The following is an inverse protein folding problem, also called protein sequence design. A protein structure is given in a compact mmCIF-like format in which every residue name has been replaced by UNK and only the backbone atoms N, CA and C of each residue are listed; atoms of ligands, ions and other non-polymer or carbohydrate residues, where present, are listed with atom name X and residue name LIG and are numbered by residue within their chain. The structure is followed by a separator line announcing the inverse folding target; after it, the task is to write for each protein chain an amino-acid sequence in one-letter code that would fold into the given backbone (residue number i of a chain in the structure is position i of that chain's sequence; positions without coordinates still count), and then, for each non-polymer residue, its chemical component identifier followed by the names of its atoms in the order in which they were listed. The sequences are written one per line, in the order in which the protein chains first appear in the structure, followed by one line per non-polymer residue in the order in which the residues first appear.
data_IF_343100344487
#
_entry.id   IF_343100344487
#
_cell.length_a   1.000
_cell.length_b   1.000
_cell.length_c   1.000
_cell.angle_alpha   90.00
_cell.angle_beta   90.00
_cell.angle_gamma   90.00
#
_symmetry.space_group_name_H-M   'P 1'
#
loop_
_entity.id
_entity.type
_entity.pdbx_description
1 polymer ?
#
# COMPACT_ATOMS: atom_id res chain seq x y z
N UNK A 1 -50.37 1.63 -18.57
CA UNK A 1 -49.01 1.01 -18.65
C UNK A 1 -47.95 1.94 -18.72
N UNK A 2 -47.40 2.50 -17.18
CA UNK A 2 -46.07 3.23 -16.96
C UNK A 2 -45.50 2.51 -16.98
N UNK A 3 -43.76 2.32 -17.13
CA UNK A 3 -42.55 1.92 -17.09
C UNK A 3 -42.22 2.94 -16.02
N UNK A 4 -41.85 2.33 -15.26
CA UNK A 4 -40.56 2.86 -14.12
C UNK A 4 -39.30 3.04 -14.24
N UNK A 5 -38.24 3.97 -13.91
CA UNK A 5 -37.17 3.87 -14.53
C UNK A 5 -36.65 3.10 -13.29
N UNK A 6 -35.91 2.13 -13.35
CA UNK A 6 -34.58 1.19 -12.94
C UNK A 6 -33.56 2.15 -11.94
N UNK A 7 -33.68 2.16 -10.12
CA UNK A 7 -33.15 3.09 -9.43
C UNK A 7 -31.83 2.16 -9.03
N UNK A 8 -31.63 1.31 -10.18
CA UNK A 8 -30.23 0.19 -9.75
C UNK A 8 -28.59 0.97 -10.11
N UNK A 9 -28.96 2.16 -10.58
CA UNK A 9 -27.08 2.60 -11.29
C UNK A 9 -26.46 3.58 -10.53
N UNK A 10 -26.79 4.15 -9.32
CA UNK A 10 -26.76 5.28 -8.71
C UNK A 10 -25.42 4.51 -7.29
N UNK A 11 -25.57 3.33 -6.98
CA UNK A 11 -24.97 3.23 -5.66
C UNK A 11 -23.52 2.39 -6.13
N UNK A 12 -23.03 2.38 -7.19
CA UNK A 12 -21.48 1.46 -8.04
C UNK A 12 -21.06 3.17 -7.89
N UNK A 13 -20.86 4.31 -8.33
CA UNK A 13 -19.92 5.32 -8.42
C UNK A 13 -19.55 5.85 -6.93
N UNK A 14 -20.08 5.72 -6.07
CA UNK A 14 -19.52 6.35 -4.77
C UNK A 14 -18.30 4.92 -3.93
N UNK A 15 -17.91 3.49 -4.04
CA UNK A 15 -16.80 2.79 -3.70
C UNK A 15 -15.46 2.89 -4.01
N UNK A 16 -15.39 4.21 -4.91
CA UNK A 16 -14.14 4.44 -5.34
C UNK A 16 -13.48 5.17 -4.93
N UNK A 17 -14.01 6.49 -4.80
CA UNK A 17 -13.03 7.28 -3.69
C UNK A 17 -12.49 6.75 -2.46
N UNK A 18 -11.12 6.66 -2.46
CA UNK A 18 -10.37 6.26 -1.72
C UNK A 18 -10.30 7.64 -1.14
N UNK A 19 -10.54 8.43 0.24
CA UNK A 19 -10.41 9.65 1.04
C UNK A 19 -9.14 9.42 0.82
N UNK A 20 -9.11 11.04 -0.24
CA UNK A 20 -7.32 11.44 0.01
C UNK A 20 -7.20 11.75 1.53
N UNK A 21 -5.64 11.07 1.59
CA UNK A 21 -5.51 10.97 3.11
C UNK A 21 -5.40 12.44 3.06
N UNK A 22 -5.92 13.48 4.39
CA UNK A 22 -6.61 14.36 4.47
C UNK A 22 -5.66 15.32 4.57
N UNK A 23 -4.43 15.30 4.95
CA UNK A 23 -3.22 15.77 5.07
C UNK A 23 -1.55 15.66 4.45
N UNK A 24 -1.96 15.49 2.78
CA UNK A 24 -0.92 15.01 2.14
C UNK A 24 -0.20 16.74 1.81
N UNK A 25 0.42 17.11 2.50
CA UNK A 25 1.07 18.56 1.90
C UNK A 25 2.42 18.06 0.90
N UNK A 26 2.67 18.72 -0.30
CA UNK A 26 3.12 18.57 -1.15
C UNK A 26 4.74 19.30 -0.47
N UNK A 27 5.48 18.28 -0.75
CA UNK A 27 7.18 18.13 -0.57
C UNK A 27 7.80 18.93 -1.66
N UNK A 28 8.36 20.39 -1.86
CA UNK A 28 9.14 20.21 -2.89
C UNK A 28 10.48 20.66 -2.19
N UNK A 29 11.61 19.99 -3.19
CA UNK A 29 12.68 20.10 -2.81
C UNK A 29 13.74 20.31 -3.94
N UNK A 30 14.91 21.26 -4.11
CA UNK A 30 15.68 21.55 -5.42
C UNK A 30 17.15 21.33 -4.95
N UNK A 31 17.37 20.44 -5.81
CA UNK A 31 18.88 19.87 -6.16
C UNK A 31 19.99 20.24 -7.08
N UNK A 32 20.55 21.05 -6.91
CA UNK A 32 22.02 21.12 -7.88
C UNK A 32 22.85 20.20 -8.57
N UNK A 33 22.94 19.40 -9.74
CA UNK A 33 23.65 18.65 -9.79
C UNK A 33 24.78 19.05 -10.47
N UNK A 34 25.96 18.25 -10.21
CA UNK A 34 27.36 18.62 -11.07
C UNK A 34 28.20 17.37 -11.08
N UNK A 35 29.50 18.00 -11.34
CA UNK A 35 30.59 16.71 -11.43
C UNK A 35 31.12 16.32 -9.95
N UNK A 36 30.69 17.81 -9.15
CA UNK A 36 30.66 17.01 -7.41
C UNK A 36 29.63 16.19 -6.72
N UNK A 37 28.66 15.97 -7.51
CA UNK A 37 27.58 14.95 -6.84
C UNK A 37 25.86 16.00 -6.85
N UNK A 38 25.48 15.66 -6.36
CA UNK A 38 24.07 16.41 -5.31
C UNK A 38 24.20 17.78 -4.89
N UNK A 39 23.19 18.48 -4.67
CA UNK A 39 24.59 19.72 -4.34
C UNK A 39 25.87 20.01 -3.55
N UNK A 40 26.53 19.77 -4.67
CA UNK A 40 27.75 19.89 -4.34
C UNK A 40 28.79 18.82 -3.42
N UNK A 41 27.88 17.35 -2.83
CA UNK A 41 28.00 16.58 -2.07
C UNK A 41 28.25 14.94 -2.47
N UNK A 42 29.11 14.10 -2.42
CA UNK A 42 29.64 12.67 -3.00
C UNK A 42 27.93 11.97 -2.16
N UNK A 43 27.68 12.05 -0.84
CA UNK A 43 27.17 11.44 0.43
C UNK A 43 25.87 12.34 0.16
N UNK A 44 25.04 13.03 -0.28
CA UNK A 44 23.99 13.91 -0.18
C UNK A 44 23.07 12.72 0.04
N UNK A 45 22.12 13.39 1.32
CA UNK A 45 20.28 12.48 1.62
C UNK A 45 19.25 14.07 2.00
N UNK A 46 18.69 13.46 2.07
CA UNK A 46 17.21 14.30 2.13
C UNK A 46 16.26 13.43 2.84
N UNK A 47 15.81 13.95 3.64
CA UNK A 47 14.28 13.06 4.03
C UNK A 47 13.18 13.82 3.10
N UNK A 48 11.99 12.88 3.27
CA UNK A 48 10.57 13.13 2.93
C UNK A 48 10.09 12.11 3.47
N UNK A 49 8.34 12.74 3.24
CA UNK A 49 7.40 11.53 4.78
C UNK A 49 6.66 10.78 3.44
N UNK A 50 6.13 9.19 4.12
CA UNK A 50 5.56 8.54 3.70
C UNK A 50 4.19 9.27 3.38
N UNK A 51 3.08 9.10 2.26
CA UNK A 51 1.76 9.14 1.73
C UNK A 51 1.82 10.39 1.36
N UNK A 52 2.89 11.68 1.49
CA UNK A 52 2.87 12.87 0.92
C UNK A 52 3.61 12.96 -0.63
N UNK A 53 2.94 13.45 -1.29
CA UNK A 53 3.31 14.32 -2.52
C UNK A 53 5.01 14.89 -2.49
N UNK A 54 5.96 14.14 -3.31
CA UNK A 54 7.51 14.49 -3.38
C UNK A 54 7.30 15.03 -5.00
N UNK A 55 7.95 16.29 -4.81
CA UNK A 55 8.81 16.63 -6.24
C UNK A 55 10.17 17.22 -5.74
N UNK A 56 10.76 16.48 -6.89
CA UNK A 56 12.10 16.84 -6.39
C UNK A 56 12.30 17.76 -7.82
N UNK A 57 13.06 18.69 -7.83
CA UNK A 57 13.22 19.95 -8.97
C UNK A 57 15.49 19.60 -9.23
N UNK A 58 15.21 19.32 -9.93
CA UNK A 58 17.35 19.06 -10.49
C UNK A 58 17.51 20.41 -11.51
N UNK A 59 18.29 21.21 -11.21
CA UNK A 59 19.07 22.16 -11.65
C UNK A 59 20.47 21.55 -12.14
N UNK A 60 20.70 21.93 -13.34
CA UNK A 60 22.20 21.58 -14.10
C UNK A 60 23.06 22.77 -13.77
N UNK A 61 24.08 22.06 -12.80
CA UNK A 61 25.12 23.01 -12.22
C UNK A 61 26.76 23.30 -12.60
N UNK A 62 26.78 22.46 -13.95
CA UNK A 62 28.25 22.79 -14.08
C UNK A 62 28.79 23.78 -14.33
N UNK A 63 30.45 23.85 -14.55
CA UNK A 63 31.08 25.60 -14.69
C UNK A 63 30.68 25.47 -15.99
N UNK A 64 30.67 26.86 -16.76
CA UNK A 64 30.57 27.37 -18.12
C UNK A 64 31.54 26.94 -19.03
N UNK A 65 31.49 26.38 -20.36
CA UNK A 65 32.28 25.62 -21.12
C UNK A 65 32.41 24.52 -21.04
N UNK A 66 31.88 23.80 -20.00
CA UNK A 66 31.68 21.71 -20.12
C UNK A 66 30.32 21.97 -20.10
N UNK A 67 30.26 20.37 -21.13
CA UNK A 67 28.88 20.06 -21.29
C UNK A 67 28.93 18.54 -20.89
N UNK A 68 28.65 18.35 -19.63
CA UNK A 68 28.40 17.17 -18.56
C UNK A 68 26.84 16.35 -18.32
N UNK A 69 26.07 15.83 -19.55
CA UNK A 69 25.05 15.76 -19.05
C UNK A 69 25.05 14.39 -18.26
N UNK A 70 23.59 14.38 -17.82
CA UNK A 70 23.56 13.47 -16.68
C UNK A 70 21.54 12.83 -16.89
N UNK A 71 21.76 11.62 -16.63
CA UNK A 71 20.16 11.29 -16.74
C UNK A 71 19.92 10.73 -15.26
N UNK A 72 19.53 11.25 -14.46
CA UNK A 72 18.96 11.19 -13.07
C UNK A 72 17.89 9.84 -12.93
N UNK A 73 18.33 8.68 -12.13
CA UNK A 73 16.89 7.91 -11.64
C UNK A 73 17.09 8.00 -10.10
N UNK A 74 16.04 7.30 -9.63
CA UNK A 74 15.16 7.34 -8.63
C UNK A 74 14.99 5.55 -8.39
N UNK A 75 15.17 5.31 -7.69
CA UNK A 75 15.34 3.80 -7.39
C UNK A 75 15.21 3.19 -5.74
N UNK A 76 13.72 2.04 -5.70
CA UNK A 76 13.53 1.64 -4.26
C UNK A 76 12.61 1.37 -3.62
N UNK A 77 12.01 0.84 -2.76
CA UNK A 77 10.39 0.97 -2.46
C UNK A 77 9.51 0.28 -3.63
N UNK A 78 10.00 -0.37 -4.26
CA UNK A 78 9.02 -0.53 -5.69
C UNK A 78 8.65 0.65 -6.11
N UNK A 79 9.39 1.73 -6.39
CA UNK A 79 9.07 2.60 -7.39
C UNK A 79 9.48 2.38 -8.86
N UNK A 80 9.54 2.49 -9.79
CA UNK A 80 9.65 2.50 -11.10
C UNK A 80 9.58 4.20 -11.32
N UNK A 81 10.55 5.00 -11.41
CA UNK A 81 10.34 6.52 -11.53
C UNK A 81 10.57 6.93 -12.63
N UNK A 82 10.30 7.76 -13.82
CA UNK A 82 11.27 8.41 -15.18
C UNK A 82 12.67 8.71 -14.81
N UNK A 83 13.35 8.29 -15.68
CA UNK A 83 14.64 8.79 -15.70
C UNK A 83 14.70 10.23 -16.49
N UNK A 84 15.10 11.11 -15.81
CA UNK A 84 15.00 12.53 -16.20
C UNK A 84 16.55 13.28 -15.97
N UNK A 85 16.31 13.72 -17.76
CA UNK A 85 17.68 14.57 -18.40
C UNK A 85 17.99 15.75 -17.96
N UNK A 86 19.46 16.05 -17.66
CA UNK A 86 19.61 17.78 -17.55
C UNK A 86 20.80 17.33 -18.18
N UNK A 87 20.83 18.62 -19.49
CA UNK A 87 22.17 19.12 -20.16
C UNK A 87 21.75 20.53 -19.79
N UNK A 88 22.59 21.27 -20.68
CA UNK A 88 22.89 22.66 -20.73
C UNK A 88 21.39 23.50 -21.61
N UNK A 89 20.76 22.39 -22.44
CA UNK A 89 19.56 22.96 -23.65
C UNK A 89 18.12 22.12 -22.27
N UNK A 90 18.57 21.73 -21.43
CA UNK A 90 17.65 20.80 -20.78
C UNK A 90 18.18 21.31 -18.95
N UNK A 91 18.29 22.81 -19.10
CA UNK A 91 18.52 22.64 -16.94
C UNK A 91 18.35 22.74 -15.87
N UNK A 92 17.00 22.25 -16.72
CA UNK A 92 16.28 21.90 -15.31
C UNK A 92 15.45 20.56 -15.76
N UNK A 93 14.67 19.71 -14.57
CA UNK A 93 13.87 18.64 -15.02
C UNK A 93 13.45 18.28 -13.30
N UNK A 94 12.08 17.75 -13.15
CA UNK A 94 11.37 17.73 -12.56
C UNK A 94 10.91 16.02 -12.31
N UNK A 95 10.67 15.32 -11.38
CA UNK A 95 10.26 13.90 -10.99
C UNK A 95 9.11 14.38 -9.75
N UNK A 96 8.39 14.00 -9.44
CA UNK A 96 6.82 13.77 -8.68
C UNK A 96 6.33 12.54 -8.43
N UNK A 97 6.18 12.48 -6.79
CA UNK A 97 6.48 10.59 -6.34
C UNK A 97 5.43 10.91 -5.36
N UNK A 98 4.54 9.83 -4.97
CA UNK A 98 4.43 9.45 -3.24
C UNK A 98 4.23 8.59 -2.95
N UNK A 99 5.22 8.23 -1.63
CA UNK A 99 6.22 6.75 -1.70
C UNK A 99 4.93 6.74 -0.12
N UNK A 100 4.64 5.11 -0.43
CA UNK A 100 3.66 4.88 0.41
C UNK A 100 4.01 4.34 1.77
N UNK A 101 5.36 3.73 1.61
CA UNK A 101 5.99 3.24 2.80
C UNK A 101 7.35 4.11 3.13
N UNK A 102 7.59 3.68 4.76
CA UNK A 102 9.13 4.59 5.11
C UNK A 102 10.04 3.25 4.29
N UNK A 103 11.14 3.77 4.38
CA UNK A 103 12.70 3.34 4.02
C UNK A 103 13.41 4.37 3.67
N UNK A 104 14.42 3.45 2.13
CA UNK A 104 15.30 4.80 1.37
C UNK A 104 14.98 4.17 0.01
N UNK A 105 15.22 5.26 -0.91
CA UNK A 105 15.44 5.32 -2.17
C UNK A 105 16.89 5.43 -2.96
N UNK A 106 17.35 5.60 -3.73
CA UNK A 106 18.70 6.21 -3.98
C UNK A 106 18.42 7.01 -5.14
N UNK A 107 19.25 7.97 -4.99
CA UNK A 107 19.26 8.90 -6.37
C UNK A 107 20.49 8.40 -7.30
N UNK A 108 20.30 8.23 -8.22
CA UNK A 108 21.46 7.91 -9.17
C UNK A 108 21.65 8.67 -10.77
N UNK A 109 23.07 8.87 -11.27
CA UNK A 109 23.09 8.93 -12.59
C UNK A 109 23.35 8.22 -13.03
N UNK A 110 22.66 7.74 -14.55
CA UNK A 110 23.22 6.41 -15.02
C UNK A 110 23.93 6.45 -16.60
N UNK A 111 24.36 7.33 -16.75
CA UNK A 111 25.09 7.37 -18.26
C UNK A 111 26.53 8.30 -17.41
N UNK A 112 27.47 7.62 -18.39
CA UNK A 112 28.85 7.29 -18.23
C UNK A 112 28.80 9.66 -18.25
N UNK A 113 29.22 10.04 -17.40
CA UNK A 113 29.58 11.57 -16.52
C UNK A 113 30.82 11.63 -16.25
N UNK A 114 31.17 12.70 -16.50
CA UNK A 114 32.17 13.47 -15.01
C UNK A 114 31.93 13.54 -13.55
N UNK A 115 32.81 12.43 -12.92
CA UNK A 115 32.21 12.83 -11.76
C UNK A 115 30.95 11.96 -11.36
N UNK A 116 31.07 10.90 -12.15
CA UNK A 116 29.75 9.70 -12.18
C UNK A 116 29.94 9.26 -10.44
N UNK A 117 31.14 9.07 -10.06
CA UNK A 117 31.51 8.39 -8.63
C UNK A 117 31.38 9.18 -7.47
N UNK A 118 30.54 10.50 -7.64
CA UNK A 118 29.91 11.48 -7.04
C UNK A 118 28.15 11.19 -6.91
N UNK A 119 27.89 10.81 -8.21
CA UNK A 119 26.77 10.62 -8.63
C UNK A 119 26.14 9.53 -8.31
N UNK A 120 26.38 8.49 -7.65
CA UNK A 120 25.92 7.01 -7.79
C UNK A 120 25.15 7.09 -5.80
N UNK A 121 25.67 8.25 -4.90
CA UNK A 121 25.84 7.94 -3.46
C UNK A 121 24.46 8.32 -2.37
N UNK A 122 23.90 9.24 -3.16
CA UNK A 122 22.86 10.03 -2.39
C UNK A 122 21.28 9.23 -2.39
N UNK A 123 20.60 9.59 -1.59
CA UNK A 123 19.56 9.18 -0.82
C UNK A 123 18.67 9.62 -0.29
N UNK A 124 17.31 9.23 -0.38
CA UNK A 124 15.76 9.90 -0.09
C UNK A 124 15.52 8.49 1.10
N UNK A 125 15.80 9.48 2.54
CA UNK A 125 14.86 8.36 3.55
C UNK A 125 13.58 9.02 3.40
N UNK A 126 12.66 7.89 3.19
CA UNK A 126 11.43 7.96 3.58
C UNK A 126 10.71 7.69 4.52
N UNK A 127 10.37 8.62 5.52
CA UNK A 127 10.19 8.41 7.25
C UNK A 127 8.74 8.57 7.34
N UNK A 128 8.27 8.28 8.47
CA UNK A 128 6.76 8.24 9.04
C UNK A 128 6.71 9.87 9.15
N UNK A 129 5.19 10.39 8.25
CA UNK A 129 5.10 11.72 8.24
C UNK A 129 5.70 12.28 9.75
N UNK A 130 6.23 13.71 9.89
CA UNK A 130 6.23 14.51 11.43
C UNK A 130 4.90 15.30 11.23
N UNK A 131 4.50 14.93 12.95
CA UNK A 131 3.10 15.06 13.25
C UNK A 131 3.42 16.82 12.98
N UNK A 132 2.28 16.97 11.52
CA UNK A 132 2.67 19.04 11.33
C UNK A 132 0.78 19.05 11.31
N UNK A 133 0.89 20.02 12.76
CA UNK A 133 -0.01 20.70 13.52
C UNK A 133 -0.58 20.11 14.85
N UNK A 134 -1.71 20.62 15.55
CA UNK A 134 -2.16 19.97 16.56
C UNK A 134 -2.13 19.25 16.94
N UNK A 135 -1.61 18.76 18.27
CA UNK A 135 -0.98 17.42 18.46
C UNK A 135 -2.38 16.83 19.28
N UNK A 136 -2.06 15.51 18.46
CA UNK A 136 -3.26 14.88 18.93
C UNK A 136 -3.11 13.23 19.58
N UNK A 137 -3.64 12.47 20.77
CA UNK A 137 -3.39 11.57 21.49
C UNK A 137 -4.47 10.18 20.70
N UNK A 138 -3.66 9.61 20.60
CA UNK A 138 -3.79 8.12 20.46
C UNK A 138 -4.23 6.87 21.26
N UNK A 139 -4.85 6.70 21.70
CA UNK A 139 -4.74 5.22 22.54
C UNK A 139 -5.50 4.31 21.91
N UNK A 140 -4.89 3.30 21.89
CA UNK A 140 -5.66 1.59 21.25
C UNK A 140 -5.76 0.60 22.37
N UNK A 141 -6.90 -0.01 22.67
CA UNK A 141 -7.19 -1.29 23.59
C UNK A 141 -7.91 -2.47 23.29
N UNK A 142 -6.96 -2.99 23.51
CA UNK A 142 -7.10 -4.89 23.03
C UNK A 142 -7.97 -5.74 24.19
N UNK A 143 -9.30 -5.70 23.75
CA UNK A 143 -10.18 -7.05 24.35
C UNK A 143 -10.32 -7.81 23.31
N UNK A 144 -10.15 -9.33 24.48
CA UNK A 144 -10.01 -10.57 23.99
C UNK A 144 -11.60 -10.49 23.96
N UNK A 145 -11.98 -11.71 23.20
CA UNK A 145 -13.76 -12.24 22.78
C UNK A 145 -13.78 -13.51 23.08
N UNK A 146 -14.68 -14.12 24.15
CA UNK A 146 -15.15 -15.59 23.66
C UNK A 146 -15.41 -16.03 22.54
N UNK A 147 -15.58 -15.90 21.62
CA UNK A 147 -15.39 -16.28 20.20
C UNK A 147 -13.74 -16.31 19.36
N UNK A 148 -12.94 -16.47 19.90
CA UNK A 148 -11.70 -16.35 19.64
C UNK A 148 -11.17 -15.07 18.74
N UNK A 149 -11.89 -14.24 18.82
CA UNK A 149 -11.53 -12.20 18.11
C UNK A 149 -11.13 -11.83 19.38
N UNK A 150 -10.41 -10.75 18.82
CA UNK A 150 -9.78 -9.41 19.47
C UNK A 150 -10.70 -8.33 19.00
N UNK A 151 -11.19 -7.52 20.19
CA UNK A 151 -11.97 -5.99 19.61
C UNK A 151 -10.82 -5.12 19.48
N UNK A 152 -10.17 -4.78 19.17
CA UNK A 152 -8.66 -3.18 19.00
C UNK A 152 -10.00 -2.18 18.82
N UNK A 153 -10.08 -1.19 20.16
CA UNK A 153 -10.60 0.05 20.15
C UNK A 153 -9.74 1.04 20.07
N UNK A 154 -9.71 1.98 19.64
CA UNK A 154 -8.61 3.04 18.89
C UNK A 154 -9.39 4.38 19.70
N UNK A 155 -8.52 4.92 20.41
CA UNK A 155 -9.50 6.28 20.98
C UNK A 155 -8.76 7.39 20.68
N UNK A 156 -9.56 8.73 19.83
CA UNK A 156 -8.53 9.61 19.37
C UNK A 156 -9.30 10.88 19.87
N UNK A 157 -8.40 12.12 20.61
CA UNK A 157 -8.77 12.67 21.10
C UNK A 157 -7.22 14.08 20.61
N UNK A 158 -7.83 15.35 20.87
CA UNK A 158 -7.34 16.54 20.69
C UNK A 158 -6.03 16.29 22.11
N UNK A 159 -5.29 17.35 21.32
CA UNK A 159 -4.42 17.94 22.69
C UNK A 159 -5.01 18.54 24.15
N UNK A 160 -6.05 18.94 23.95
CA UNK A 160 -6.66 19.63 24.77
C UNK A 160 -7.68 18.22 25.76
N UNK A 161 -7.70 17.02 25.19
CA UNK A 161 -8.11 15.83 25.04
C UNK A 161 -10.38 15.76 25.20
N UNK A 162 -10.78 17.06 23.96
CA UNK A 162 -11.32 16.36 23.66
C UNK A 162 -11.89 15.45 22.59
N UNK A 163 -12.89 14.58 22.41
CA UNK A 163 -13.09 13.26 21.38
C UNK A 163 -13.31 14.20 20.13
N UNK A 164 -12.25 13.11 19.28
CA UNK A 164 -12.62 13.53 17.47
C UNK A 164 -13.60 12.58 17.29
N UNK A 165 -14.12 13.31 16.54
CA UNK A 165 -15.33 12.43 15.84
C UNK A 165 -15.35 12.48 14.29
N UNK A 166 -15.41 11.41 13.43
CA UNK A 166 -15.72 11.20 12.09
C UNK A 166 -14.34 11.27 11.77
N UNK A 167 -13.27 10.93 12.24
CA UNK A 167 -11.87 10.44 11.73
C UNK A 167 -11.50 9.00 11.27
N UNK A 168 -10.85 8.78 10.34
CA UNK A 168 -10.58 7.53 9.91
C UNK A 168 -9.37 6.95 10.60
N UNK A 169 -9.34 6.13 11.14
CA UNK A 169 -8.04 5.49 12.01
C UNK A 169 -8.25 4.38 11.65
N UNK A 170 -6.83 3.98 10.97
CA UNK A 170 -6.37 2.53 10.03
C UNK A 170 -5.83 1.66 11.09
N UNK A 171 -6.55 0.21 11.36
CA UNK A 171 -6.53 -0.79 11.98
C UNK A 171 -4.92 -1.97 11.51
N UNK A 172 -3.78 -2.04 11.91
CA UNK A 172 -3.35 -2.86 11.36
C UNK A 172 -2.66 -3.71 12.08
N UNK A 173 -2.87 -5.37 11.53
CA UNK A 173 -2.30 -7.06 12.27
C UNK A 173 -0.66 -7.19 11.80
N UNK A 174 -0.02 -7.51 12.52
CA UNK A 174 0.77 -7.69 12.12
C UNK A 174 1.28 -9.19 12.15
N UNK A 175 1.93 -9.84 10.92
CA UNK A 175 1.39 -11.03 10.60
C UNK A 175 2.62 -11.63 10.88
N UNK A 176 2.88 -13.39 11.06
CA UNK A 176 3.84 -14.00 11.35
C UNK A 176 4.93 -14.15 9.79
N UNK A 177 4.34 -14.06 8.95
CA UNK A 177 5.28 -13.98 7.56
C UNK A 177 6.24 -12.57 7.39
N UNK A 178 5.73 -11.80 7.91
CA UNK A 178 6.86 -10.37 8.22
C UNK A 178 5.60 -9.66 7.72
N UNK A 179 5.45 -8.22 8.07
CA UNK A 179 4.73 -7.42 7.14
C UNK A 179 3.13 -7.01 8.35
N UNK A 180 2.63 -6.19 7.53
CA UNK A 180 1.46 -5.54 8.69
C UNK A 180 0.19 -5.83 7.40
N UNK A 181 -1.00 -6.78 7.98
CA UNK A 181 -2.33 -6.83 7.32
C UNK A 181 -3.41 -4.86 7.59
N UNK A 182 -3.78 -4.95 6.68
CA UNK A 182 -4.65 -4.12 6.85
C UNK A 182 -5.66 -3.91 7.33
N UNK A 183 -6.88 -4.35 8.33
CA UNK A 183 -7.97 -4.34 8.54
C UNK A 183 -9.20 -3.27 8.04
N UNK A 184 -9.10 -2.51 8.35
CA UNK A 184 -9.50 -1.10 7.27
C UNK A 184 -9.41 0.07 8.36
N UNK A 185 -10.42 0.98 7.75
CA UNK A 185 -10.17 2.34 8.46
C UNK A 185 -11.76 2.93 8.71
N UNK A 186 -11.79 2.22 10.02
CA UNK A 186 -13.43 2.80 9.98
C UNK A 186 -13.57 4.19 10.64
N UNK A 187 -14.43 5.21 10.85
CA UNK A 187 -14.52 6.43 11.20
C UNK A 187 -14.21 6.17 12.37
N UNK A 188 -13.68 7.23 13.27
CA UNK A 188 -14.56 7.37 14.83
C UNK A 188 -15.59 8.24 15.07
N UNK A 189 -16.36 7.21 15.85
CA UNK A 189 -18.27 7.95 16.62
C UNK A 189 -17.54 9.10 17.40
N UNK A 190 -18.83 9.67 17.93
CA UNK A 190 -18.78 10.80 18.55
C UNK A 190 -17.89 11.08 19.78
N UNK A 191 -17.56 9.87 20.58
CA UNK A 191 -16.66 10.11 21.68
C UNK A 191 -15.61 9.67 21.35
N UNK A 192 -15.16 9.70 20.08
CA UNK A 192 -13.66 9.95 19.36
C UNK A 192 -13.10 8.17 18.93
N UNK A 193 -14.31 7.39 19.31
CA UNK A 193 -13.41 5.78 19.54
C UNK A 193 -13.90 5.47 18.03
N UNK A 194 -13.07 4.74 17.44
CA UNK A 194 -13.38 3.83 16.13
C UNK A 194 -12.61 2.17 16.66
N UNK A 195 -13.32 1.39 15.80
CA UNK A 195 -13.51 -0.32 16.59
C UNK A 195 -13.19 -1.03 15.11
N UNK A 196 -12.10 -2.19 15.30
CA UNK A 196 -12.18 -3.09 14.29
C UNK A 196 -11.65 -4.24 15.07
N UNK A 197 -12.47 -5.33 14.30
CA UNK A 197 -12.51 -6.84 14.51
C UNK A 197 -11.35 -7.54 14.37
N UNK A 198 -10.49 -7.70 15.05
CA UNK A 198 -9.10 -8.58 14.65
C UNK A 198 -9.23 -10.23 14.47
N UNK A 199 -9.12 -10.80 13.39
CA UNK A 199 -9.18 -12.17 13.97
C UNK A 199 -7.65 -12.62 14.48
N UNK A 200 -8.08 -13.33 15.46
CA UNK A 200 -6.61 -13.91 16.28
C UNK A 200 -6.76 -15.90 15.67
N UNK A 201 -6.10 -15.84 14.79
CA UNK A 201 -5.47 -17.36 14.68
C UNK A 201 -4.57 -17.84 14.98
N UNK A 202 -4.71 -19.10 15.65
CA UNK A 202 -3.22 -19.87 16.42
C UNK A 202 -3.12 -18.94 17.90
N UNK A 203 -1.43 -19.61 18.11
CA UNK A 203 -1.07 -19.80 19.48
C UNK A 203 0.32 -17.81 19.29
N UNK A 204 -0.42 -16.87 19.07
CA UNK A 204 0.31 -15.53 19.38
C UNK A 204 0.05 -14.78 19.61
N UNK A 205 0.82 -13.84 19.96
CA UNK A 205 0.63 -12.36 20.34
C UNK A 205 0.08 -11.70 19.84
N UNK A 206 -0.76 -11.00 19.93
CA UNK A 206 -2.09 -10.88 18.41
C UNK A 206 -1.81 -9.58 18.77
N UNK A 207 -0.78 -8.81 17.66
CA UNK A 207 -0.08 -7.49 17.62
C UNK A 207 -0.83 -6.43 16.72
N UNK A 208 -1.38 -5.23 17.14
CA UNK A 208 -2.14 -4.38 16.25
C UNK A 208 -1.68 -3.15 16.34
N UNK A 209 -1.74 -2.43 15.09
CA UNK A 209 -1.26 -0.90 15.72
C UNK A 209 -2.51 -0.34 14.71
N UNK A 210 -2.70 1.02 14.99
CA UNK A 210 -3.71 1.74 15.26
C UNK A 210 -3.14 3.35 14.73
N UNK A 211 -3.64 3.61 13.42
CA UNK A 211 -2.85 4.97 12.83
C UNK A 211 -3.58 6.15 12.48
N UNK A 212 -3.81 7.27 13.15
CA UNK A 212 -4.75 8.29 12.66
C UNK A 212 -3.38 8.84 11.86
N UNK A 213 -4.05 9.28 10.77
CA UNK A 213 -2.87 9.97 9.63
C UNK A 213 -2.79 11.33 9.85
N UNK A 214 -3.90 11.99 10.43
CA UNK A 214 -4.00 13.59 10.93
C UNK A 214 -5.56 13.90 9.83
N UNK A 215 -5.54 15.40 10.12
CA UNK A 215 -6.82 15.83 10.07
C UNK A 215 -7.31 17.09 10.25
N UNK A 216 -7.48 17.95 9.36
CA UNK A 216 -8.22 19.49 9.76
C UNK A 216 -7.18 20.41 10.74
N UNK A 217 -5.63 19.69 10.42
CA UNK A 217 -4.12 21.00 11.05
C UNK A 217 -4.36 20.03 12.19
N UNK A 218 -4.72 18.41 12.44
CA UNK A 218 -3.93 18.01 13.50
C UNK A 218 -3.47 17.00 12.83
N UNK A 219 -2.24 16.54 14.25
CA UNK A 219 -0.85 15.76 14.07
C UNK A 219 -1.29 14.47 13.63
N UNK A 220 -0.37 13.77 12.95
CA UNK A 220 -0.65 12.22 12.66
C UNK A 220 -0.58 11.71 13.94
N UNK A 221 -0.96 10.51 14.27
CA UNK A 221 -0.55 9.99 15.43
C UNK A 221 -0.69 8.40 15.69
N UNK A 222 0.02 7.39 16.53
CA UNK A 222 -0.26 5.86 15.91
C UNK A 222 0.51 5.78 17.33
N UNK A 223 -0.34 4.16 17.58
CA UNK A 223 0.02 3.25 19.00
C UNK A 223 0.11 1.89 18.53
N UNK A 224 0.85 0.85 19.19
CA UNK A 224 0.65 -0.45 18.49
C UNK A 224 0.40 -1.13 20.51
N UNK A 225 -0.42 -1.95 20.38
CA UNK A 225 -0.50 -2.53 21.09
C UNK A 225 -0.57 -4.43 21.11
N UNK A 226 0.06 -5.19 21.79
CA UNK A 226 -0.06 -6.68 22.24
C UNK A 226 -1.15 -6.79 23.03
N UNK A 227 -1.98 -8.18 22.55
CA UNK A 227 -2.70 -9.08 23.23
C UNK A 227 -2.10 -10.58 23.01
N UNK A 228 -2.70 -11.16 24.23
CA UNK A 228 -2.35 -12.52 24.15
C UNK A 228 -3.71 -12.81 24.19
N UNK A 229 -4.39 -14.28 23.44
CA UNK A 229 -5.86 -14.72 23.09
C UNK A 229 -4.98 -16.15 23.51
N UNK A 230 -6.00 -16.46 24.34
CA UNK A 230 -6.10 -18.16 24.97
C UNK A 230 -6.57 -18.81 23.98
N UNK A 231 -6.25 -20.14 23.51
CA UNK A 231 -6.71 -20.93 22.52
C UNK A 231 -8.25 -21.06 22.87
N UNK A 232 -9.43 -20.76 22.19
CA UNK A 232 -9.90 -21.81 21.80
C UNK A 232 -9.38 -22.87 20.69
N UNK A 233 -9.89 -24.01 20.74
CA UNK A 233 -9.20 -25.36 20.74
C UNK A 233 -10.32 -24.78 19.00
N UNK A 234 -9.36 -24.37 17.78
CA UNK A 234 -10.50 -24.10 16.52
C UNK A 234 -10.68 -25.60 16.06
N UNK A 235 -12.00 -26.11 16.08
CA UNK A 235 -12.22 -26.94 16.03
C UNK A 235 -11.88 -27.17 14.83
N UNK A 236 -10.69 -28.07 13.96
CA UNK A 236 -10.23 -28.31 13.04
C UNK A 236 -11.18 -29.44 12.24
N UNK A 237 -12.40 -29.11 12.32
CA UNK A 237 -12.73 -29.67 10.98
C UNK A 237 -12.15 -29.77 9.69
N UNK A 238 -11.27 -30.07 9.00
CA UNK A 238 -10.79 -30.10 7.74
C UNK A 238 -11.97 -29.65 7.02
N UNK A 239 -12.30 -28.15 6.28
CA UNK A 239 -13.53 -28.14 5.51
C UNK A 239 -13.04 -29.59 4.55
N UNK A 240 -14.48 -30.45 4.08
CA UNK A 240 -14.24 -31.32 3.60
C UNK A 240 -13.86 -31.70 2.00
N UNK A 241 -13.55 -30.67 1.53
CA UNK A 241 -12.14 -30.21 0.65
C UNK A 241 -10.87 -30.74 1.19
N UNK A 242 -10.37 -30.40 2.33
CA UNK A 242 -9.16 -30.98 2.78
C UNK A 242 -8.68 -32.15 3.40
N UNK A 243 -10.30 -32.77 3.26
CA UNK A 243 -9.89 -34.55 3.78
C UNK A 243 -9.23 -34.89 2.55
N UNK A 244 -8.76 -36.42 3.10
CA UNK A 244 -7.62 -37.18 1.96
C UNK A 244 -8.52 -37.88 1.30
N UNK A 245 -9.88 -37.79 1.34
CA UNK A 245 -10.49 -38.35 0.27
C UNK A 245 -11.79 -36.96 0.39
N UNK A 246 -11.94 -36.64 -0.87
CA UNK A 246 -12.72 -35.97 -1.59
C UNK A 246 -14.23 -36.26 -1.66
N UNK A 247 -14.93 -35.52 -0.87
CA UNK A 247 -16.72 -35.93 -0.61
C UNK A 247 -16.73 -36.85 -2.18
N UNK A 248 -17.83 -37.82 -2.09
CA UNK A 248 -17.90 -38.45 -3.25
C UNK A 248 -18.61 -37.60 -4.17
N UNK A 249 -19.56 -36.65 -3.71
CA UNK A 249 -20.66 -35.60 -4.63
C UNK A 249 -19.65 -34.85 -5.83
N UNK A 250 -18.43 -34.62 -5.48
CA UNK A 250 -17.31 -33.66 -6.02
C UNK A 250 -16.68 -34.53 -7.11
N UNK A 251 -16.38 -35.72 -6.50
CA UNK A 251 -15.28 -36.50 -7.26
C UNK A 251 -16.32 -36.90 -8.85
N UNK A 252 -18.17 -37.40 -8.74
CA UNK A 252 -19.03 -37.26 -8.99
C UNK A 252 -18.78 -36.39 -10.35
N UNK A 253 -18.70 -35.10 -9.96
CA UNK A 253 -19.26 -33.77 -10.60
C UNK A 253 -17.46 -33.32 -11.18
N UNK A 254 -16.90 -34.18 -10.85
CA UNK A 254 -15.65 -34.30 -11.62
C UNK A 254 -15.52 -34.77 -12.77
N UNK A 255 -15.79 -35.78 -12.59
CA UNK A 255 -15.70 -37.33 -13.55
C UNK A 255 -17.08 -37.04 -14.50
N UNK A 256 -17.86 -35.66 -14.33
CA UNK A 256 -19.23 -35.63 -14.80
C UNK A 256 -18.37 -34.27 -16.02
N UNK A 257 -17.51 -33.83 -15.44
CA UNK A 257 -17.16 -32.58 -16.32
C UNK A 257 -16.11 -33.17 -17.48
N UNK A 258 -15.38 -33.89 -16.59
CA UNK A 258 -14.53 -34.72 -17.95
C UNK A 258 -15.13 -35.44 -18.55
N UNK A 259 -15.85 -36.02 -18.32
CA UNK A 259 -16.57 -36.93 -19.47
C UNK A 259 -17.31 -36.22 -20.17
N UNK A 260 -17.99 -34.75 -20.02
CA UNK A 260 -18.16 -34.46 -21.03
C UNK A 260 -17.49 -33.57 -21.82
N UNK A 261 -16.84 -33.44 -21.27
CA UNK A 261 -15.29 -32.25 -22.38
C UNK A 261 -14.57 -33.86 -23.20
N UNK A 262 -14.09 -35.15 -22.89
CA UNK A 262 -14.04 -36.08 -23.85
C UNK A 262 -15.16 -36.60 -24.78
N UNK A 263 -16.31 -36.28 -24.01
CA UNK A 263 -17.74 -36.88 -25.10
C UNK A 263 -17.62 -35.70 -26.40
N UNK A 264 -17.36 -34.72 -25.80
CA UNK A 264 -17.59 -33.60 -26.93
C UNK A 264 -15.99 -33.82 -28.45
N UNK A 265 -15.41 -33.80 -27.65
CA UNK A 265 -14.12 -34.18 -28.51
C UNK A 265 -14.15 -35.41 -29.23
N UNK A 266 -14.92 -36.63 -28.57
CA UNK A 266 -14.92 -37.94 -29.12
C UNK A 266 -16.06 -37.77 -30.72
N UNK A 267 -16.99 -36.89 -30.15
CA UNK A 267 -18.00 -36.18 -31.47
C UNK A 267 -17.14 -35.49 -32.40
N UNK A 268 -16.44 -35.20 -32.28
CA UNK A 268 -15.64 -34.21 -33.50
C UNK A 268 -15.01 -34.80 -33.87
N UNK A 269 -14.26 -36.13 -33.77
CA UNK A 269 -13.54 -36.72 -34.16
C UNK A 269 -14.20 -37.61 -34.87
N UNK A 270 -15.55 -38.00 -34.75
CA UNK A 270 -16.64 -38.95 -35.62
C UNK A 270 -17.28 -38.71 -36.95
N UNK A 271 -17.58 -36.99 -36.80
CA UNK A 271 -17.62 -36.10 -37.84
C UNK A 271 -16.72 -35.98 -38.70
N UNK A 272 -15.75 -35.87 -38.59
CA UNK A 272 -14.69 -35.73 -40.01
C UNK A 272 -14.23 -36.84 -39.94
N UNK A 273 -14.48 -38.46 -38.95
CA UNK A 273 -14.14 -39.30 -40.41
C UNK A 273 -15.21 -39.84 -41.08
N UNK A 274 -16.50 -39.31 -40.40
CA UNK A 274 -18.09 -39.71 -41.41
C UNK A 274 -17.43 -38.82 -42.74
N UNK A 275 -17.05 -37.72 -42.29
CA UNK A 275 -16.77 -36.54 -43.93
C UNK A 275 -15.57 -37.09 -44.95
N UNK A 276 -14.61 -37.62 -44.12
CA UNK A 276 -13.98 -38.34 -45.12
C UNK A 276 -14.11 -39.74 -45.65
N UNK A 277 -15.03 -40.33 -44.89
CA UNK A 277 -15.50 -41.53 -45.90
C UNK A 277 -16.55 -41.35 -47.16
N UNK A 278 -17.42 -39.85 -47.05
CA UNK A 278 -18.45 -39.23 -48.33
C UNK A 278 -17.42 -38.77 -48.95
N UNK A 279 -16.19 -38.49 -49.22
CA UNK A 279 -15.44 -37.96 -50.68
C UNK A 279 -14.65 -38.88 -51.08
#
# INVERSE_FOLDING_TARGET
MARRPSAVALALALALARPVAAHAHPQAISIQVDQHGFDGRPDYAIVVEAGHPVTLSFTYSEEPGQDNPHDIRIKGLGLDLPTVRLDRDHPTASVSFTPERTGTLRILCVIPCLGMENLVGARIRVERPKATGVPTILRLELEPREDGTVLARAVVRSSTGEPLADQPVIFRLATSVGGELELGAPLTMADGTAVARVPATGQDDVRVTAVYEGGAGRAYAETTESVRVERQPMDHRPPSLSQPTAPPVLAVSLLLVLGGIWSTYAYVVWQVLRLRESS
#
